data_IF_981567273738
#
_entry.id   IF_981567273738
#
_cell.length_a   1.000
_cell.length_b   1.000
_cell.length_c   1.000
_cell.angle_alpha   90.00
_cell.angle_beta   90.00
_cell.angle_gamma   90.00
#
_symmetry.space_group_name_H-M   'P 1'
#
loop_
_entity.id
_entity.type
_entity.pdbx_description
1 polymer ?
#
# COMPACT_ATOMS: atom_id res chain seq x y z
N UNK A 1 -36.04 4.18 -1.88
CA UNK A 1 -34.47 5.02 -1.54
C UNK A 1 -33.70 4.38 -2.33
N UNK A 2 -33.24 5.23 -3.57
CA UNK A 2 -31.96 4.56 -4.43
C UNK A 2 -30.63 5.32 -4.33
N UNK A 3 -29.84 5.24 -3.38
CA UNK A 3 -28.46 5.77 -3.06
C UNK A 3 -28.09 4.62 -3.01
N UNK A 4 -26.30 4.63 -3.36
CA UNK A 4 -25.29 3.63 -3.09
C UNK A 4 -25.35 2.89 -1.52
N UNK A 5 -25.36 1.68 -1.57
CA UNK A 5 -25.15 0.86 -0.52
C UNK A 5 -24.15 1.52 0.40
N UNK A 6 -24.38 2.17 2.12
CA UNK A 6 -23.60 2.42 2.92
C UNK A 6 -22.93 1.15 3.24
N UNK A 7 -21.18 1.34 3.04
CA UNK A 7 -20.42 0.70 3.90
C UNK A 7 -19.85 1.02 5.10
N UNK A 8 -19.99 0.21 6.71
CA UNK A 8 -19.44 1.04 7.69
C UNK A 8 -18.37 -0.16 8.01
N UNK A 9 -17.47 -0.41 7.10
CA UNK A 9 -16.76 -1.83 7.37
C UNK A 9 -15.52 -0.61 7.46
N UNK A 10 -14.16 -1.25 8.05
CA UNK A 10 -12.76 -0.14 7.67
C UNK A 10 -12.12 -0.10 5.88
N UNK A 11 -12.47 -1.37 5.64
CA UNK A 11 -12.63 -0.94 4.03
C UNK A 11 -12.65 -2.55 3.35
N UNK A 12 -13.54 -2.51 2.16
CA UNK A 12 -13.07 -1.40 1.50
C UNK A 12 -14.48 -0.78 1.72
N UNK A 13 -14.13 0.77 0.98
CA UNK A 13 -15.46 1.92 1.11
C UNK A 13 -15.61 2.16 -0.24
N UNK A 14 -16.93 2.79 0.06
CA UNK A 14 -17.65 3.23 -1.70
C UNK A 14 -16.49 4.36 -2.12
N UNK A 15 -16.41 3.72 -3.72
CA UNK A 15 -15.87 4.79 -4.86
C UNK A 15 -16.28 6.10 -4.88
N UNK A 16 -16.00 7.25 -4.55
CA UNK A 16 -16.42 8.43 -5.41
C UNK A 16 -16.78 8.35 -6.39
N UNK A 17 -18.01 8.68 -7.39
CA UNK A 17 -18.42 8.54 -8.56
C UNK A 17 -17.70 9.00 -9.61
N UNK A 18 -17.12 9.72 -9.55
CA UNK A 18 -15.62 10.26 -10.93
C UNK A 18 -14.72 9.48 -10.88
N UNK A 19 -14.15 8.91 -10.18
CA UNK A 19 -13.34 7.94 -9.68
C UNK A 19 -13.72 6.56 -10.27
N UNK A 20 -14.94 6.17 -10.09
CA UNK A 20 -15.77 4.72 -10.84
C UNK A 20 -16.20 5.33 -12.36
N UNK A 21 -16.06 6.42 -12.81
CA UNK A 21 -16.64 6.69 -13.93
C UNK A 21 -14.49 6.40 -14.68
N UNK A 22 -13.99 6.98 -14.13
CA UNK A 22 -12.47 6.99 -14.94
C UNK A 22 -12.55 5.60 -15.05
N UNK A 23 -12.52 4.71 -14.13
CA UNK A 23 -12.18 2.82 -14.40
C UNK A 23 -12.69 2.80 -15.71
N UNK A 24 -14.18 2.95 -16.19
CA UNK A 24 -14.52 2.82 -17.11
C UNK A 24 -13.91 3.14 -18.30
N UNK A 25 -13.03 3.84 -18.71
CA UNK A 25 -12.41 4.36 -20.09
C UNK A 25 -11.40 3.37 -20.38
N UNK A 26 -11.93 2.81 -21.61
CA UNK A 26 -11.10 1.89 -22.65
C UNK A 26 -9.49 1.82 -22.16
N UNK A 27 -8.96 0.28 -22.27
CA UNK A 27 -7.68 0.58 -22.17
C UNK A 27 -6.75 1.20 -23.24
N UNK A 28 -5.74 1.84 -22.96
CA UNK A 28 -4.89 2.50 -23.52
C UNK A 28 -3.48 2.00 -23.44
N UNK A 29 -3.03 1.63 -25.06
CA UNK A 29 -1.80 0.99 -25.22
C UNK A 29 -0.49 1.80 -23.83
N UNK A 30 -0.20 0.71 -23.46
CA UNK A 30 1.20 1.28 -22.35
C UNK A 30 2.47 1.83 -22.70
N UNK A 31 2.49 1.48 -24.12
CA UNK A 31 3.58 1.86 -24.76
C UNK A 31 3.36 3.16 -25.56
N UNK A 32 2.18 3.85 -25.61
CA UNK A 32 1.58 5.02 -26.56
C UNK A 32 2.54 6.33 -25.88
N UNK A 33 3.26 7.14 -26.63
CA UNK A 33 3.89 7.94 -26.56
C UNK A 33 3.93 9.47 -25.67
N UNK A 34 1.98 9.17 -25.67
CA UNK A 34 1.57 10.44 -24.73
C UNK A 34 1.19 10.09 -23.28
N UNK A 35 1.75 8.33 -23.05
CA UNK A 35 1.27 8.18 -21.73
C UNK A 35 2.26 8.46 -20.32
N UNK A 36 3.46 8.96 -20.92
CA UNK A 36 4.17 9.48 -19.94
C UNK A 36 3.97 11.02 -19.31
N UNK A 37 3.10 11.79 -20.27
CA UNK A 37 2.56 12.78 -20.13
C UNK A 37 1.35 12.57 -18.90
N UNK A 38 0.53 11.98 -19.65
CA UNK A 38 -0.74 11.51 -18.52
C UNK A 38 -0.20 10.71 -16.96
N UNK A 39 0.74 10.08 -16.83
CA UNK A 39 1.14 9.25 -15.55
C UNK A 39 2.48 9.93 -14.58
N UNK A 40 3.55 10.19 -15.45
CA UNK A 40 4.38 10.90 -14.60
C UNK A 40 4.31 12.30 -13.72
N UNK A 41 3.19 12.90 -13.92
CA UNK A 41 2.68 14.30 -13.08
C UNK A 41 2.45 13.72 -11.61
N UNK A 42 1.82 12.36 -11.84
CA UNK A 42 0.89 11.45 -10.88
C UNK A 42 2.07 11.28 -9.47
N UNK A 43 3.36 10.84 -10.14
CA UNK A 43 4.21 10.63 -9.01
C UNK A 43 4.37 11.53 -7.89
N UNK A 44 4.49 12.75 -8.43
CA UNK A 44 4.84 14.23 -7.62
C UNK A 44 3.26 14.90 -7.48
N UNK A 45 2.18 14.36 -7.96
CA UNK A 45 1.07 14.13 -6.67
C UNK A 45 1.41 13.75 -5.37
N UNK A 46 1.35 11.92 -5.78
CA UNK A 46 1.38 11.24 -4.72
C UNK A 46 2.45 12.00 -3.61
N UNK A 47 3.74 12.43 -4.08
CA UNK A 47 4.49 12.98 -2.69
C UNK A 47 3.80 13.95 -2.11
N UNK A 48 3.00 14.87 -2.40
CA UNK A 48 2.15 15.74 -1.87
C UNK A 48 1.21 15.05 -0.54
N UNK A 49 0.98 13.92 -1.28
CA UNK A 49 -0.51 13.33 -0.23
C UNK A 49 1.01 12.92 0.85
N UNK A 50 1.62 12.02 0.54
CA UNK A 50 2.26 11.31 1.53
C UNK A 50 3.52 12.20 2.31
N UNK A 51 3.23 13.64 2.13
CA UNK A 51 4.29 14.64 2.83
C UNK A 51 5.93 14.13 2.46
N UNK A 52 6.27 14.02 1.48
CA UNK A 52 7.88 13.96 1.41
C UNK A 52 8.14 14.46 0.15
N UNK A 53 9.64 15.57 0.21
CA UNK A 53 9.99 15.75 -0.68
C UNK A 53 11.04 15.40 -1.31
N UNK A 54 11.75 14.31 -0.78
CA UNK A 54 12.91 13.40 -1.13
C UNK A 54 12.26 12.09 -1.57
N UNK A 55 11.63 11.22 -1.37
CA UNK A 55 10.69 9.99 -1.44
C UNK A 55 10.45 9.54 -2.73
N UNK A 56 10.86 8.46 -3.15
CA UNK A 56 10.56 8.13 -4.30
C UNK A 56 9.14 6.98 -4.60
N UNK A 57 8.49 7.03 -5.48
CA UNK A 57 7.27 6.98 -5.27
C UNK A 57 7.49 5.58 -6.28
N UNK A 58 6.72 4.37 -6.15
CA UNK A 58 6.44 3.15 -6.60
C UNK A 58 5.26 3.07 -6.80
N UNK A 59 4.81 2.60 -7.72
CA UNK A 59 3.06 2.07 -7.99
C UNK A 59 3.48 0.84 -8.11
N UNK A 60 2.62 -0.48 -7.41
CA UNK A 60 2.43 -1.77 -7.68
C UNK A 60 0.94 -2.21 -7.77
N UNK A 61 0.88 -2.93 -8.96
CA UNK A 61 -0.89 -3.72 -9.39
C UNK A 61 -0.98 -4.66 -8.23
N UNK A 62 -0.87 -4.33 -7.05
CA UNK A 62 -1.16 -4.97 -5.73
C UNK A 62 -2.00 -4.59 -4.66
N UNK A 63 -2.34 -4.94 -3.39
CA UNK A 63 -3.13 -4.49 -2.51
C UNK A 63 -2.03 -3.74 -1.74
N UNK A 64 -2.56 -2.87 -0.30
CA UNK A 64 -1.00 -2.59 0.36
C UNK A 64 -0.43 -4.13 0.94
N UNK A 65 -0.93 -5.39 1.25
CA UNK A 65 0.10 -6.18 1.46
C UNK A 65 1.68 -6.55 0.76
N UNK A 66 1.06 -6.02 -1.10
CA UNK A 66 1.86 -6.35 -2.04
C UNK A 66 3.07 -5.62 -1.83
N UNK A 67 2.48 -4.23 -1.36
CA UNK A 67 3.55 -2.80 -1.07
C UNK A 67 4.53 -3.57 0.24
N UNK A 68 4.00 -3.74 1.04
CA UNK A 68 4.98 -4.56 2.06
C UNK A 68 5.88 -5.31 1.67
N UNK A 69 5.54 -6.16 1.04
CA UNK A 69 6.48 -7.55 0.64
C UNK A 69 7.35 -7.13 -0.11
N UNK A 70 7.39 -5.70 -1.20
CA UNK A 70 8.07 -5.43 -1.97
C UNK A 70 9.47 -4.12 -1.47
N UNK A 71 8.19 -3.84 0.10
CA UNK A 71 9.30 -2.68 0.32
C UNK A 71 10.35 -3.55 1.12
N UNK A 72 10.30 -4.64 1.92
CA UNK A 72 10.71 -5.93 2.86
C UNK A 72 11.96 -6.32 1.70
N UNK A 73 11.35 -6.95 0.69
CA UNK A 73 12.40 -7.72 0.10
C UNK A 73 13.52 -6.75 -0.54
N UNK A 74 13.29 -5.80 -1.05
CA UNK A 74 14.11 -4.59 -1.77
C UNK A 74 15.35 -4.40 -1.05
N UNK A 75 15.14 -4.20 0.38
CA UNK A 75 15.84 -3.28 1.49
C UNK A 75 16.29 -4.43 2.51
N UNK A 76 15.94 -5.38 2.48
CA UNK A 76 16.50 -6.09 3.75
C UNK A 76 16.93 -7.54 3.08
N UNK A 77 17.96 -8.27 3.45
CA UNK A 77 18.33 -9.73 3.24
C UNK A 77 17.93 -10.70 4.09
N UNK A 78 18.02 -12.05 4.42
CA UNK A 78 17.64 -13.34 4.55
C UNK A 78 18.63 -13.19 6.11
N UNK A 79 18.25 -13.32 7.09
CA UNK A 79 19.40 -12.67 8.66
C UNK A 79 19.53 -11.70 8.90
N UNK A 80 18.66 -10.49 8.12
CA UNK A 80 18.59 -9.00 8.74
C UNK A 80 17.70 -8.95 9.53
N UNK A 81 18.06 -8.35 11.04
CA UNK A 81 17.64 -8.03 12.29
C UNK A 81 16.24 -7.05 12.23
N UNK A 82 15.32 -7.26 12.59
CA UNK A 82 13.54 -6.19 12.45
C UNK A 82 13.05 -6.14 13.86
N UNK A 83 13.33 -4.89 14.26
CA UNK A 83 12.22 -4.60 15.39
C UNK A 83 10.69 -4.14 15.21
N UNK A 84 9.97 -4.83 15.45
CA UNK A 84 8.49 -4.97 15.45
C UNK A 84 7.50 -4.66 16.61
N UNK A 85 6.60 -3.77 16.73
CA UNK A 85 5.65 -3.66 17.72
C UNK A 85 4.35 -4.66 17.39
N UNK A 86 4.24 -6.05 18.34
CA UNK A 86 3.04 -6.56 17.48
C UNK A 86 1.96 -5.83 18.99
N UNK A 87 0.60 -5.02 18.13
CA UNK A 87 -0.12 -4.22 18.83
C UNK A 87 -1.90 -4.47 18.27
N UNK A 88 -1.94 -5.12 17.39
CA UNK A 88 -3.36 -6.01 16.05
C UNK A 88 -2.89 -6.34 15.04
N UNK A 89 -3.73 -6.67 14.58
CA UNK A 89 -3.95 -8.13 13.32
C UNK A 89 -3.32 -7.00 11.87
N UNK A 90 -3.12 -6.58 11.64
CA UNK A 90 -1.83 -6.22 10.75
C UNK A 90 -0.54 -5.78 11.28
N UNK A 91 -0.18 -5.57 12.38
CA UNK A 91 1.41 -6.07 13.22
C UNK A 91 1.71 -6.94 13.00
N UNK A 92 0.73 -7.93 13.23
CA UNK A 92 1.29 -9.82 13.49
C UNK A 92 1.32 -10.35 11.90
N UNK A 93 0.41 -9.82 11.07
CA UNK A 93 0.98 -10.07 9.29
C UNK A 93 2.05 -9.75 9.07
N UNK A 94 2.29 -8.35 9.32
CA UNK A 94 3.35 -8.17 9.08
C UNK A 94 4.50 -8.76 9.55
N UNK A 95 5.07 -9.10 11.06
CA UNK A 95 5.78 -9.80 11.32
C UNK A 95 5.75 -11.36 10.54
N UNK A 96 4.46 -12.01 10.43
CA UNK A 96 4.28 -13.02 10.00
C UNK A 96 5.33 -13.20 8.13
N UNK A 97 4.76 -11.97 7.73
CA UNK A 97 5.70 -12.20 6.60
C UNK A 97 7.14 -11.74 6.74
N UNK A 98 7.76 -11.05 7.33
CA UNK A 98 9.10 -10.69 7.96
C UNK A 98 9.78 -12.27 8.10
N UNK A 99 9.30 -13.19 8.72
CA UNK A 99 9.73 -14.33 9.20
C UNK A 99 9.77 -15.00 8.08
N UNK A 100 8.97 -15.20 7.05
CA UNK A 100 8.35 -15.96 5.94
C UNK A 100 9.97 -15.77 5.11
N UNK A 101 10.40 -14.41 4.93
CA UNK A 101 11.34 -13.62 4.44
C UNK A 101 12.52 -14.33 5.13
N UNK A 102 12.87 -14.77 6.18
CA UNK A 102 13.89 -15.53 6.71
C UNK A 102 14.67 -14.14 7.56
N UNK A 103 13.96 -13.48 7.76
CA UNK A 103 14.35 -12.30 8.77
C UNK A 103 14.08 -12.76 10.64
N UNK A 104 15.34 -12.16 11.20
CA UNK A 104 15.19 -12.55 12.15
C UNK A 104 14.86 -11.10 13.39
N UNK A 105 13.49 -11.46 13.40
CA UNK A 105 11.99 -10.28 13.96
C UNK A 105 12.51 -10.46 15.52
N UNK A 106 12.90 -9.28 15.96
CA UNK A 106 12.66 -8.66 17.47
C UNK A 106 11.21 -8.36 17.46
N UNK A 107 10.89 -8.97 18.47
CA UNK A 107 9.32 -8.71 18.76
C UNK A 107 8.37 -8.32 20.12
N UNK A 108 7.78 -6.66 20.13
CA UNK A 108 7.72 -6.21 21.00
C UNK A 108 6.24 -6.43 21.41
N UNK A 109 5.31 -7.41 22.19
CA UNK A 109 4.18 -7.71 22.51
C UNK A 109 3.47 -6.38 23.41
N UNK A 110 2.28 -5.79 23.18
CA UNK A 110 1.30 -5.36 23.78
C UNK A 110 0.23 -5.74 23.81
N UNK A 111 -1.26 -5.15 24.28
CA UNK A 111 -2.32 -5.51 24.92
C UNK A 111 -3.22 -4.99 23.07
N UNK A 112 -3.88 -5.44 22.67
CA UNK A 112 -4.52 -5.10 21.76
C UNK A 112 -5.53 -3.43 21.84
N UNK A 113 -4.89 -2.47 21.03
CA UNK A 113 -5.66 -0.87 21.49
C UNK A 113 -5.38 -0.50 22.43
N UNK A 114 -3.87 -0.71 22.77
CA UNK A 114 -3.04 0.41 23.96
C UNK A 114 -2.07 0.82 23.08
N UNK A 115 -1.64 0.48 21.83
CA UNK A 115 -0.46 1.09 20.90
C UNK A 115 -1.49 2.71 20.80
#
# INVERSE_FOLDING_TARGET
MAGPKSLFVPGPTNVPEAVRKAIDIPMEDHRAPDLPAFTLPLFADLKKVFKTDTGQVFLFPASGTGGWEAAITNTLNPGDKVLASRFGQFSHLWIDLCQRLGLDVQVVDCVWGTG
#
